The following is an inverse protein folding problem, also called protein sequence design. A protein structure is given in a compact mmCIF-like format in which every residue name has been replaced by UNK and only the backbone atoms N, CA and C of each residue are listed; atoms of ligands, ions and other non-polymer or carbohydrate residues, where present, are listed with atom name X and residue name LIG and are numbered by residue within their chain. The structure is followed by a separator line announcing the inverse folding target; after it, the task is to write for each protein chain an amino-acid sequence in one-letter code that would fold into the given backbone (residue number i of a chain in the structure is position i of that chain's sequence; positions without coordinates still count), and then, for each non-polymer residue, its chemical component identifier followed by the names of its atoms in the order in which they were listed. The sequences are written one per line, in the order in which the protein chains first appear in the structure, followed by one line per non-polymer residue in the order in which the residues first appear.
data_IF_058357463998
#
_entry.id   IF_058357463998
#
_cell.length_a   1.000
_cell.length_b   1.000
_cell.length_c   1.000
_cell.angle_alpha   90.00
_cell.angle_beta   90.00
_cell.angle_gamma   90.00
#
_symmetry.space_group_name_H-M   'P 1'
#
loop_
_entity.id
_entity.type
_entity.pdbx_description
1 polymer ?
#
# COMPACT_ATOMS: atom_id res chain seq x y z
N UNK A 1 -9.23 21.25 6.21
CA UNK A 1 -8.72 20.32 7.23
C UNK A 1 -7.06 19.92 6.74
N UNK A 2 -5.72 19.90 7.39
CA UNK A 2 -4.80 19.61 7.32
C UNK A 2 -4.41 18.37 8.18
N UNK A 3 -3.37 17.52 6.89
CA UNK A 3 -2.97 16.45 7.89
C UNK A 3 -1.68 15.99 7.46
N UNK A 4 -0.92 15.41 8.67
CA UNK A 4 0.56 15.17 8.55
C UNK A 4 0.57 14.43 8.73
N UNK A 5 1.94 13.94 7.40
CA UNK A 5 2.94 12.47 7.66
C UNK A 5 4.35 12.98 8.14
N UNK A 6 5.14 11.75 8.53
CA UNK A 6 6.87 12.09 8.87
C UNK A 6 7.00 10.84 8.53
N UNK A 7 8.52 10.52 7.83
CA UNK A 7 8.74 9.36 7.81
C UNK A 7 10.64 9.86 7.70
N UNK A 8 11.56 8.74 8.20
CA UNK A 8 12.66 9.71 8.45
C UNK A 8 13.58 8.73 10.06
N UNK A 9 14.69 9.66 10.56
CA UNK A 9 14.76 8.77 11.35
C UNK A 9 14.42 9.38 12.97
N UNK A 10 13.97 7.74 13.57
CA UNK A 10 13.36 8.04 14.89
C UNK A 10 14.48 8.50 16.06
N UNK A 11 13.67 9.41 17.04
CA UNK A 11 14.42 10.49 17.84
C UNK A 11 14.92 11.29 17.70
N UNK A 12 14.80 11.91 16.35
CA UNK A 12 15.52 13.22 15.91
C UNK A 12 14.56 14.19 15.74
N UNK A 13 14.77 15.39 16.44
CA UNK A 13 14.29 16.66 16.28
C UNK A 13 13.92 16.99 14.84
N UNK A 14 12.79 17.07 14.27
CA UNK A 14 12.46 18.06 13.15
C UNK A 14 13.65 19.52 13.16
N UNK A 15 14.30 19.83 12.17
CA UNK A 15 15.65 21.34 11.91
C UNK A 15 14.47 22.06 11.43
N UNK A 16 13.89 22.95 12.45
CA UNK A 16 13.01 23.83 12.01
C UNK A 16 13.07 24.98 11.76
N UNK A 17 14.77 25.30 11.84
CA UNK A 17 15.36 26.25 11.24
C UNK A 17 15.46 26.35 9.61
N UNK A 18 15.67 25.35 8.89
CA UNK A 18 15.14 24.84 7.61
C UNK A 18 14.07 24.87 7.30
N UNK A 19 12.90 24.10 8.62
CA UNK A 19 11.68 24.09 7.85
C UNK A 19 10.78 25.18 7.78
N UNK A 20 10.77 26.39 8.78
CA UNK A 20 10.01 27.06 8.20
C UNK A 20 10.31 28.03 7.31
N UNK A 21 11.52 28.38 7.40
CA UNK A 21 11.86 29.38 5.53
C UNK A 21 11.42 28.60 4.55
N UNK A 22 11.58 27.01 4.67
CA UNK A 22 11.09 26.64 3.68
C UNK A 22 9.73 26.79 3.00
N UNK A 23 8.48 26.26 3.89
CA UNK A 23 6.62 26.31 4.38
C UNK A 23 6.96 27.39 2.92
N UNK A 24 6.69 28.80 2.61
CA UNK A 24 6.64 29.73 1.58
C UNK A 24 7.16 29.47 0.79
N UNK A 25 8.18 29.28 0.48
CA UNK A 25 8.63 28.54 -0.97
C UNK A 25 8.16 27.34 -1.52
N UNK A 26 7.68 26.33 -0.36
CA UNK A 26 6.80 24.91 -1.30
C UNK A 26 5.35 25.51 -1.88
N UNK A 27 4.72 26.79 -1.09
CA UNK A 27 3.63 27.35 -1.33
C UNK A 27 4.01 27.70 -3.07
N UNK A 28 4.89 28.59 -3.26
CA UNK A 28 5.39 29.34 -4.72
C UNK A 28 4.91 28.08 -5.71
N UNK A 29 5.27 26.81 -5.46
CA UNK A 29 5.83 25.85 -6.16
C UNK A 29 4.54 25.05 -5.86
N UNK A 30 3.50 25.07 -5.89
CA UNK A 30 2.16 24.59 -5.77
C UNK A 30 2.02 24.15 -7.79
N UNK A 31 1.83 23.44 -8.08
CA UNK A 31 1.47 22.80 -8.88
C UNK A 31 0.21 21.74 -8.98
N UNK A 32 -0.91 21.95 -10.14
CA UNK A 32 -1.96 20.96 -10.37
C UNK A 32 -1.44 19.52 -10.41
N UNK A 33 -0.45 18.98 -11.45
CA UNK A 33 0.47 17.98 -11.84
C UNK A 33 2.09 17.83 -11.34
N UNK A 34 1.95 18.66 -10.25
CA UNK A 34 3.28 18.59 -9.15
C UNK A 34 3.43 17.07 -8.84
N UNK A 35 3.15 15.87 -8.95
CA UNK A 35 2.88 14.54 -8.47
C UNK A 35 4.19 13.94 -8.53
N UNK A 36 4.54 14.09 -9.68
CA UNK A 36 6.72 13.50 -9.80
C UNK A 36 7.42 14.16 -8.42
N UNK A 37 7.25 15.62 -8.84
CA UNK A 37 8.10 16.39 -7.61
C UNK A 37 7.28 15.94 -6.42
N UNK A 38 6.24 15.60 -5.77
CA UNK A 38 5.80 15.21 -4.87
C UNK A 38 6.09 14.03 -4.08
N UNK A 39 6.12 12.80 -5.02
CA UNK A 39 6.65 11.50 -4.82
C UNK A 39 8.16 11.26 -4.81
N UNK A 40 8.39 12.20 -5.42
CA UNK A 40 10.47 12.28 -5.35
C UNK A 40 10.84 12.69 -3.53
N UNK A 41 9.97 13.85 -3.16
CA UNK A 41 10.33 14.56 -2.39
C UNK A 41 10.04 13.53 -0.86
N UNK A 42 8.78 12.65 -0.99
CA UNK A 42 8.77 11.86 0.38
C UNK A 42 9.29 10.76 0.67
N UNK A 43 10.56 10.37 -0.29
CA UNK A 43 11.80 9.49 -0.26
C UNK A 43 12.06 9.38 0.82
N UNK A 44 13.10 8.28 1.38
CA UNK A 44 13.94 8.04 2.27
C UNK A 44 15.00 6.86 1.39
N UNK A 45 14.69 5.92 1.74
CA UNK A 45 15.59 4.83 1.15
C UNK A 45 15.37 4.19 -0.19
N UNK A 46 14.14 4.51 -0.69
CA UNK A 46 13.49 4.24 -1.95
C UNK A 46 14.29 4.87 -2.93
N UNK A 47 14.43 3.81 -3.99
CA UNK A 47 15.89 3.75 -5.54
C UNK A 47 15.02 4.79 -6.70
N UNK A 48 13.49 4.75 -6.11
CA UNK A 48 12.72 5.46 -7.38
C UNK A 48 11.58 6.05 -6.57
N UNK A 49 10.82 7.25 -7.20
CA UNK A 49 9.37 7.60 -6.85
C UNK A 49 8.32 6.41 -7.30
N UNK A 50 7.00 6.72 -6.90
CA UNK A 50 6.50 5.48 -6.68
C UNK A 50 5.08 6.16 -6.97
N UNK A 51 4.52 6.12 -8.37
CA UNK A 51 3.09 6.67 -8.96
C UNK A 51 2.37 5.99 -9.56
N UNK A 52 1.24 6.10 -9.49
CA UNK A 52 0.25 5.19 -10.52
C UNK A 52 -1.29 6.10 -10.42
N UNK A 53 -1.84 6.51 -11.63
CA UNK A 53 -3.13 6.63 -12.15
C UNK A 53 -4.30 5.22 -12.57
N UNK A 54 -5.32 5.73 -12.28
CA UNK A 54 -6.66 4.81 -12.71
C UNK A 54 -7.71 5.90 -13.21
N UNK A 55 -8.34 5.64 -14.00
CA UNK A 55 -9.27 6.02 -14.68
C UNK A 55 -10.31 5.34 -14.55
N UNK A 56 -11.46 5.67 -14.24
CA UNK A 56 -12.96 4.66 -14.30
C UNK A 56 -14.59 5.59 -14.14
N UNK A 57 -15.14 5.68 -15.17
CA UNK A 57 -16.39 5.82 -15.99
C UNK A 57 -17.25 5.45 -14.76
N UNK A 58 -17.69 6.27 -13.93
CA UNK A 58 -19.09 6.16 -12.98
C UNK A 58 -20.58 6.97 -13.89
N UNK A 59 -21.02 6.08 -13.85
CA UNK A 59 -22.54 7.01 -15.22
C UNK A 59 -21.68 7.65 -16.36
N UNK A 60 -22.06 8.39 -16.54
CA UNK A 60 -21.68 9.23 -17.94
C UNK A 60 -20.02 9.98 -17.77
N UNK A 61 -19.71 10.11 -16.22
CA UNK A 61 -18.67 10.76 -15.99
C UNK A 61 -17.30 9.90 -15.43
N UNK A 62 -16.31 10.33 -16.32
CA UNK A 62 -14.98 9.73 -16.26
C UNK A 62 -14.23 9.96 -14.59
N UNK A 63 -14.07 9.60 -13.91
CA UNK A 63 -13.56 10.19 -12.56
C UNK A 63 -12.07 9.65 -12.47
N UNK A 64 -10.87 9.93 -12.31
CA UNK A 64 -9.50 9.88 -11.91
C UNK A 64 -9.07 9.78 -10.23
N UNK A 65 -8.09 8.34 -10.31
CA UNK A 65 -7.64 8.68 -9.08
C UNK A 65 -6.07 8.73 -9.54
N UNK A 66 -5.38 9.29 -9.15
CA UNK A 66 -4.13 8.97 -8.74
C UNK A 66 -3.21 9.29 -6.89
N UNK A 67 -2.24 8.41 -7.50
CA UNK A 67 -1.55 8.04 -6.14
C UNK A 67 0.09 7.86 -5.83
N UNK A 68 0.20 8.26 -5.04
CA UNK A 68 1.95 8.02 -4.66
C UNK A 68 2.20 7.29 -3.64
N UNK A 69 3.18 6.69 -3.40
CA UNK A 69 3.67 5.60 -2.17
C UNK A 69 5.05 5.84 -2.14
N UNK A 70 5.12 5.80 -0.32
CA UNK A 70 7.20 5.99 -0.23
C UNK A 70 6.78 4.18 0.90
N UNK A 71 8.23 3.60 1.29
CA UNK A 71 8.84 2.92 1.24
C UNK A 71 9.62 2.07 1.01
N UNK A 72 10.78 1.15 1.35
CA UNK A 72 11.47 0.43 1.26
C UNK A 72 11.99 -0.82 1.65
N UNK A 73 12.01 0.18 3.18
CA UNK A 73 12.58 -0.61 4.47
C UNK A 73 11.89 -0.51 5.54
N UNK A 74 12.05 -1.43 6.45
CA UNK A 74 10.79 -1.40 7.65
C UNK A 74 9.22 -1.36 6.79
N UNK A 75 8.69 -2.43 5.86
CA UNK A 75 7.87 -2.39 5.33
C UNK A 75 7.25 -3.55 6.03
N UNK A 76 6.24 -3.82 6.70
CA UNK A 76 5.32 -4.81 6.93
C UNK A 76 4.34 -4.20 7.72
N UNK A 77 2.72 -3.62 6.73
CA UNK A 77 1.80 -3.32 6.95
C UNK A 77 0.89 -3.96 7.83
N UNK A 78 0.09 -3.61 8.99
CA UNK A 78 -0.75 -4.48 9.77
C UNK A 78 -1.47 -2.64 10.24
N UNK A 79 -1.68 -1.84 9.34
CA UNK A 79 -2.96 -0.95 9.32
C UNK A 79 -2.69 -0.08 8.40
N UNK A 80 -1.17 0.37 8.12
CA UNK A 80 0.09 0.48 6.65
C UNK A 80 0.70 0.57 7.13
N UNK A 81 1.85 0.27 6.10
CA UNK A 81 3.99 0.60 6.39
C UNK A 81 4.40 0.81 5.65
N UNK A 82 3.83 2.34 5.30
CA UNK A 82 4.25 3.50 4.30
C UNK A 82 3.84 4.48 4.41
N UNK A 83 4.14 5.48 3.56
CA UNK A 83 3.20 6.72 3.86
C UNK A 83 2.94 6.28 2.03
N UNK A 84 1.39 6.95 2.03
CA UNK A 84 0.46 6.86 0.55
C UNK A 84 -0.93 7.94 0.60
N UNK A 85 -0.55 8.70 -0.51
CA UNK A 85 -1.48 9.64 -0.85
C UNK A 85 -1.94 9.78 -1.66
N UNK A 86 -3.38 9.49 -1.62
CA UNK A 86 -4.33 9.40 -3.15
C UNK A 86 -5.18 10.66 -3.14
N UNK A 87 -5.65 10.70 -4.59
CA UNK A 87 -6.53 12.14 -4.63
C UNK A 87 -7.16 11.70 -5.45
N UNK A 88 -8.81 12.29 -5.62
CA UNK A 88 -9.64 11.99 -6.73
C UNK A 88 -10.63 13.05 -7.34
N UNK A 89 -11.05 13.19 -8.03
CA UNK A 89 -11.86 14.00 -8.76
C UNK A 89 -13.80 13.71 -8.22
N UNK A 90 -13.55 11.97 -7.71
CA UNK A 90 -15.15 11.39 -7.53
C UNK A 90 -15.83 12.34 -6.35
N UNK A 91 -17.08 12.77 -6.79
CA UNK A 91 -18.28 12.57 -5.95
C UNK A 91 -18.58 11.83 -5.16
N UNK A 92 -17.97 11.63 -3.95
CA UNK A 92 -18.03 10.60 -2.90
C UNK A 92 -18.32 10.90 -1.21
N UNK A 93 -19.31 10.02 -0.40
CA UNK A 93 -19.82 10.82 0.75
C UNK A 93 -18.43 10.27 1.64
N UNK A 94 -17.71 10.98 2.38
CA UNK A 94 -16.85 10.67 3.34
C UNK A 94 -16.40 9.39 3.97
N UNK A 95 -18.21 9.13 4.63
CA UNK A 95 -18.07 7.53 5.47
C UNK A 95 -17.71 7.37 4.53
N UNK A 96 -18.50 6.71 2.99
CA UNK A 96 -18.30 6.09 2.28
C UNK A 96 -16.62 5.98 1.48
N UNK A 97 -16.48 6.68 1.48
CA UNK A 97 -15.13 6.96 1.06
C UNK A 97 -13.47 6.32 2.05
N UNK A 98 -13.93 6.45 3.42
CA UNK A 98 -13.25 5.61 4.36
C UNK A 98 -13.46 3.96 4.33
N UNK A 99 -14.54 3.45 4.02
CA UNK A 99 -14.89 2.75 4.07
C UNK A 99 -14.04 1.68 2.52
N UNK A 100 -14.24 2.58 1.61
CA UNK A 100 -13.70 2.02 0.10
C UNK A 100 -11.92 1.70 0.75
N UNK A 101 -11.32 3.01 0.77
CA UNK A 101 -9.87 3.04 1.66
C UNK A 101 -9.99 1.98 2.66
N UNK A 102 -10.63 1.74 3.36
CA UNK A 102 -10.22 0.15 4.40
C UNK A 102 -10.19 -0.56 3.94
N UNK A 103 -11.35 -1.22 2.66
CA UNK A 103 -11.23 -2.77 2.15
C UNK A 103 -9.97 -2.44 0.89
N UNK A 104 -9.68 -1.41 0.61
CA UNK A 104 -8.92 -1.54 -0.93
C UNK A 104 -7.35 -1.74 0.13
N UNK A 105 -7.12 -1.01 1.30
CA UNK A 105 -6.07 -0.98 2.40
C UNK A 105 -5.94 -2.60 2.86
N UNK A 106 -6.53 -3.70 3.15
CA UNK A 106 -6.75 -4.79 3.45
C UNK A 106 -6.16 -6.04 2.57
N UNK A 107 -6.52 -5.70 1.78
CA UNK A 107 -5.92 -6.46 0.40
C UNK A 107 -4.91 -6.13 -0.97
N UNK A 108 -4.25 -4.72 -0.41
CA UNK A 108 -3.32 -4.29 -0.73
C UNK A 108 -1.66 -4.10 0.01
N UNK A 109 -1.74 -3.01 0.41
CA UNK A 109 -1.12 -2.65 1.29
C UNK A 109 -0.53 -3.44 2.56
N UNK A 110 -1.81 -3.90 3.13
CA UNK A 110 -2.09 -4.69 4.42
C UNK A 110 -1.71 -6.30 3.55
N UNK A 111 -1.06 -6.30 2.75
CA UNK A 111 -0.71 -7.83 2.17
C UNK A 111 0.97 -7.94 1.68
N UNK A 112 1.69 -7.11 1.93
CA UNK A 112 3.25 -6.50 1.72
C UNK A 112 3.87 -6.87 2.99
N UNK A 113 5.28 -7.30 2.68
CA UNK A 113 6.17 -7.34 3.71
C UNK A 113 7.62 -7.08 2.92
N UNK A 114 8.65 -6.55 3.51
CA UNK A 114 9.80 -6.41 2.74
C UNK A 114 10.85 -7.22 3.98
N UNK A 115 10.59 -6.66 5.24
CA UNK A 115 11.45 -7.02 6.32
C UNK A 115 10.93 -7.70 7.65
N UNK A 116 9.35 -7.43 7.53
CA UNK A 116 8.69 -7.85 8.49
C UNK A 116 8.74 -6.98 9.68
N UNK A 117 9.32 -5.65 9.49
CA UNK A 117 9.01 -4.73 10.27
C UNK A 117 7.65 -3.75 10.07
N UNK A 118 7.49 -3.55 11.30
CA UNK A 118 6.38 -2.32 10.82
C UNK A 118 6.44 -1.19 11.75
N UNK A 119 6.74 0.08 11.06
CA UNK A 119 6.77 1.35 11.34
C UNK A 119 5.78 1.94 12.01
N UNK A 120 6.59 3.11 12.80
CA UNK A 120 5.94 3.82 14.17
C UNK A 120 4.93 4.77 13.37
N UNK A 121 4.73 5.15 12.09
CA UNK A 121 4.50 6.37 11.06
C UNK A 121 3.51 5.92 10.12
N UNK A 122 2.88 4.87 9.75
CA UNK A 122 2.51 4.17 8.90
C UNK A 122 1.10 5.00 8.57
N UNK A 123 0.59 5.60 7.38
CA UNK A 123 -0.12 6.58 6.88
C UNK A 123 -0.54 6.33 5.35
N UNK A 124 -1.58 6.18 5.09
CA UNK A 124 -2.89 6.16 3.82
C UNK A 124 -4.00 7.24 3.95
N UNK A 125 -3.62 8.26 2.79
CA UNK A 125 -4.56 9.47 2.67
C UNK A 125 -5.06 8.85 1.74
N UNK A 126 -6.32 9.13 1.51
CA UNK A 126 -7.25 9.65 0.20
C UNK A 126 -7.87 10.63 0.03
N UNK A 127 -8.31 11.66 -0.77
CA UNK A 127 -8.67 13.07 -0.43
C UNK A 127 -9.75 13.63 -1.67
N UNK A 128 -10.99 13.15 -1.93
CA UNK A 128 -11.82 13.19 -2.78
C UNK A 128 -12.68 14.77 -3.12
N UNK A 129 -12.57 15.73 -3.93
CA UNK A 129 -12.99 16.73 -4.57
C UNK A 129 -14.51 16.91 -4.61
N UNK A 130 -15.08 16.06 -5.71
CA UNK A 130 -16.16 15.77 -5.95
C UNK A 130 -15.98 16.53 -7.77
N UNK A 131 -15.29 17.10 -7.90
CA UNK A 131 -14.92 17.77 -9.76
C UNK A 131 -15.52 17.16 -10.72
N UNK A 132 -15.40 15.73 -10.67
CA UNK A 132 -15.46 14.76 -11.68
C UNK A 132 -17.06 14.59 -12.64
N UNK A 133 -17.82 15.24 -11.20
CA UNK A 133 -19.30 15.20 -12.32
C UNK A 133 -20.42 13.81 -12.30
N UNK A 134 -20.05 13.05 -11.47
CA UNK A 134 -20.65 12.22 -11.13
C UNK A 134 -21.41 12.19 -9.83
N UNK A 135 -22.80 11.60 -10.38
CA UNK A 135 -23.70 11.26 -9.10
C UNK A 135 -23.11 11.19 -7.93
N UNK A 136 -22.95 11.87 -6.60
CA UNK A 136 -22.31 11.55 -5.26
C UNK A 136 -22.53 10.12 -4.97
N UNK A 137 -21.71 9.44 -4.61
CA UNK A 137 -21.96 7.81 -3.92
C UNK A 137 -22.02 8.09 -2.53
N UNK A 138 -23.16 7.66 -1.92
CA UNK A 138 -23.80 7.87 -0.56
C UNK A 138 -23.76 6.76 0.08
N UNK A 139 -23.88 5.43 -0.63
CA UNK A 139 -23.71 4.00 0.80
C UNK A 139 -22.46 3.27 -0.25
N UNK A 140 -22.15 2.74 0.71
CA UNK A 140 -21.04 1.03 0.74
C UNK A 140 -22.16 -0.08 -0.87
N UNK A 141 -22.74 0.45 -1.53
CA UNK A 141 -23.49 -0.29 -2.14
C UNK A 141 -23.86 0.23 -3.94
N UNK A 142 -24.10 -0.84 -4.53
CA UNK A 142 -23.97 -0.70 -5.96
C UNK A 142 -22.81 -0.57 -7.10
N UNK A 143 -23.61 -0.03 -8.16
CA UNK A 143 -22.22 -1.01 -9.26
C UNK A 143 -21.39 0.63 -9.47
N UNK A 144 -21.72 1.77 -9.11
CA UNK A 144 -20.93 2.92 -8.53
C UNK A 144 -19.69 2.98 -7.70
N UNK A 145 -20.02 2.79 -6.67
CA UNK A 145 -19.41 1.75 -5.46
C UNK A 145 -18.03 0.89 -5.59
N UNK A 146 -18.91 -0.30 -6.39
CA UNK A 146 -17.96 -1.14 -6.57
C UNK A 146 -17.14 -1.13 -7.96
N UNK A 147 -17.75 -0.33 -8.43
CA UNK A 147 -16.15 0.04 -9.72
C UNK A 147 -15.44 1.28 -9.40
N UNK A 148 -16.02 2.26 -8.97
CA UNK A 148 -14.85 3.21 -7.68
C UNK A 148 -13.66 2.37 -6.58
N UNK A 149 -14.23 1.23 -5.58
CA UNK A 149 -13.55 0.15 -5.71
C UNK A 149 -12.54 -0.20 -5.64
N UNK A 150 -12.72 -0.82 -6.61
CA UNK A 150 -12.26 -1.52 -7.84
C UNK A 150 -10.96 -0.71 -8.22
N UNK A 151 -11.47 0.04 -8.73
CA UNK A 151 -9.99 1.43 -9.06
C UNK A 151 -9.21 1.35 -8.72
N UNK A 152 -9.39 1.46 -6.92
CA UNK A 152 -9.21 2.54 -5.58
C UNK A 152 -7.92 0.99 -5.28
N UNK A 153 -8.77 0.34 -5.24
CA UNK A 153 -7.71 -1.43 -5.46
C UNK A 153 -7.00 -1.79 -6.03
N UNK A 154 -7.03 -1.53 -6.87
CA UNK A 154 -6.09 -1.61 -8.36
C UNK A 154 -4.84 -0.83 -7.99
N UNK A 155 -4.99 0.33 -7.69
CA UNK A 155 -4.09 1.47 -7.87
C UNK A 155 -3.54 1.33 -6.31
N UNK A 156 -3.95 1.11 -5.29
CA UNK A 156 -3.20 0.48 -3.94
C UNK A 156 -2.33 -0.64 -4.34
N UNK A 157 -2.62 -1.70 -4.69
CA UNK A 157 -2.37 -2.52 -5.36
C UNK A 157 -1.23 -2.91 -5.96
N UNK A 158 -0.84 -1.65 -7.26
CA UNK A 158 0.14 -1.45 -7.92
C UNK A 158 1.15 -0.62 -6.98
N UNK A 159 0.74 0.21 -6.51
CA UNK A 159 1.59 1.13 -5.53
C UNK A 159 2.33 -0.05 -3.92
N UNK A 160 1.06 -1.01 -3.95
CA UNK A 160 2.03 -2.05 -2.96
C UNK A 160 3.24 -2.81 -3.17
N UNK A 161 3.01 -3.09 -4.49
CA UNK A 161 3.89 -4.16 -5.25
C UNK A 161 5.06 -3.38 -5.71
N UNK A 162 5.00 -1.52 -5.53
CA UNK A 162 5.85 -1.08 -6.13
C UNK A 162 7.13 -0.74 -5.00
N UNK A 163 6.02 -0.82 -3.70
CA UNK A 163 7.14 -0.86 -2.78
C UNK A 163 7.50 -2.04 -2.25
N UNK A 164 7.41 -2.95 -2.43
CA UNK A 164 8.12 -4.60 -2.65
C UNK A 164 9.07 -4.52 -3.64
N UNK A 165 9.06 -4.25 -5.08
CA UNK A 165 10.02 -4.24 -6.05
C UNK A 165 10.86 -3.18 -5.47
N UNK A 166 10.99 -2.16 -4.70
CA UNK A 166 11.58 -1.35 -4.63
C UNK A 166 12.03 -1.37 -2.71
N UNK A 167 12.34 -2.72 -2.32
CA UNK A 167 12.50 -2.77 -1.18
C UNK A 167 14.17 -2.72 -1.08
N UNK A 168 14.43 -2.48 0.32
CA UNK A 168 15.57 -2.74 0.36
C UNK A 168 16.59 -3.81 -0.05
N UNK A 169 18.09 -3.74 -1.10
CA UNK A 169 18.39 -4.61 -1.24
C UNK A 169 17.51 -6.17 -2.30
N UNK A 170 16.09 -5.53 -2.28
CA UNK A 170 15.50 -6.47 -2.64
C UNK A 170 15.58 -6.90 -4.72
N UNK A 171 16.21 -8.55 -4.74
CA UNK A 171 16.57 -8.69 -6.42
C UNK A 171 15.58 -9.56 -6.87
N UNK A 172 14.20 -9.64 -6.17
CA UNK A 172 13.05 -10.58 -6.74
C UNK A 172 12.24 -10.58 -5.96
N UNK A 173 11.11 -10.09 -6.64
CA UNK A 173 9.55 -9.50 -6.28
C UNK A 173 9.16 -11.50 -6.26
N UNK A 174 8.38 -11.75 -4.77
CA UNK A 174 7.76 -13.24 -4.78
C UNK A 174 6.06 -12.71 -4.56
N UNK A 175 5.19 -13.67 -5.27
CA UNK A 175 4.07 -13.57 -4.65
C UNK A 175 3.64 -14.96 -3.93
N UNK A 176 3.28 -15.12 -2.75
CA UNK A 176 2.66 -16.03 -1.91
C UNK A 176 1.26 -16.13 -2.43
N UNK A 177 0.57 -17.51 -3.21
CA UNK A 177 -0.66 -17.49 -3.35
C UNK A 177 -1.04 -18.97 -2.03
N UNK A 178 -1.71 -18.47 -1.25
CA UNK A 178 -2.55 -19.71 -0.54
C UNK A 178 -3.62 -19.40 -0.66
N UNK A 179 -4.05 -21.13 -1.01
CA UNK A 179 -5.67 -21.73 -1.40
C UNK A 179 -6.00 -22.63 -0.48
N UNK A 180 -7.43 -23.56 -0.09
CA UNK A 180 -7.90 -24.10 0.77
C UNK A 180 -7.56 -24.16 1.90
N UNK A 181 -6.96 -22.90 2.50
CA UNK A 181 -6.88 -22.33 4.39
C UNK A 181 -8.75 -22.16 4.47
N UNK A 182 -9.20 -22.63 5.92
CA UNK A 182 -10.19 -22.83 6.39
C UNK A 182 -10.80 -20.91 6.27
N UNK A 183 -10.35 -19.65 6.33
CA UNK A 183 -10.53 -18.70 6.17
C UNK A 183 -9.52 -17.86 5.73
N UNK A 184 -9.97 -16.61 5.15
CA UNK A 184 -9.08 -15.62 4.72
C UNK A 184 -7.87 -15.12 5.42
N UNK A 185 -8.51 -15.25 6.97
CA UNK A 185 -7.12 -14.50 8.13
C UNK A 185 -6.40 -15.93 8.45
N UNK A 186 -6.67 -17.08 8.23
CA UNK A 186 -6.01 -18.31 8.19
C UNK A 186 -5.07 -18.28 7.05
N UNK A 187 -5.23 -18.44 5.94
CA UNK A 187 -4.71 -18.24 4.44
C UNK A 187 -3.94 -16.75 4.42
N UNK A 188 -4.10 -15.97 5.14
CA UNK A 188 -3.24 -14.63 4.98
C UNK A 188 -1.71 -14.68 6.47
N UNK A 189 -2.24 -15.52 7.14
CA UNK A 189 -1.39 -15.87 8.21
C UNK A 189 -0.21 -17.21 8.09
N UNK A 190 -0.28 -17.88 6.80
CA UNK A 190 -0.11 -18.88 6.45
C UNK A 190 1.03 -17.65 5.46
N UNK A 191 0.41 -16.93 4.52
CA UNK A 191 0.67 -16.58 3.52
C UNK A 191 2.19 -15.24 4.11
N UNK A 192 1.94 -14.74 5.49
CA UNK A 192 2.83 -13.96 5.64
C UNK A 192 3.73 -14.30 6.21
N UNK A 193 3.49 -15.41 7.12
CA UNK A 193 5.05 -16.61 7.71
C UNK A 193 5.86 -17.06 6.95
N UNK A 194 5.41 -17.27 5.84
CA UNK A 194 6.08 -18.11 4.09
C UNK A 194 7.03 -16.68 3.81
N UNK A 195 6.51 -15.29 3.68
CA UNK A 195 6.67 -14.05 3.21
C UNK A 195 7.91 -13.70 4.33
N UNK A 196 7.57 -13.65 5.49
CA UNK A 196 8.34 -13.09 6.57
C UNK A 196 9.78 -14.36 6.90
N UNK A 197 9.82 -15.53 6.30
CA UNK A 197 10.80 -16.75 6.60
C UNK A 197 11.82 -16.02 6.34
N UNK A 198 13.08 -15.84 7.19
CA UNK A 198 14.43 -15.79 6.33
C UNK A 198 15.24 -16.42 5.57
N UNK A 199 14.68 -18.30 5.95
CA UNK A 199 14.69 -19.08 5.15
C UNK A 199 14.19 -19.54 3.59
N UNK A 200 12.77 -18.74 3.57
CA UNK A 200 12.49 -19.07 2.24
C UNK A 200 13.15 -17.91 1.64
N UNK A 201 13.10 -16.52 1.96
CA UNK A 201 13.61 -15.52 1.44
C UNK A 201 15.01 -15.70 0.96
N UNK A 202 16.22 -16.11 1.72
CA UNK A 202 16.92 -16.79 1.03
C UNK A 202 17.16 -17.45 -0.02
N UNK A 203 16.45 -18.63 0.06
CA UNK A 203 16.33 -19.47 -0.70
C UNK A 203 15.89 -19.03 -2.34
N UNK A 204 14.55 -17.87 -2.31
CA UNK A 204 14.43 -17.38 -3.50
C UNK A 204 15.38 -16.36 -3.83
N UNK A 205 16.74 -15.96 -2.69
CA UNK A 205 17.84 -14.79 -3.41
C UNK A 205 18.51 -16.19 -3.97
N UNK A 206 18.84 -17.05 -3.66
CA UNK A 206 19.97 -17.85 -4.14
C UNK A 206 19.49 -18.86 -5.45
N UNK A 207 18.15 -18.42 -6.26
CA UNK A 207 17.39 -19.22 -6.77
C UNK A 207 17.17 -20.78 -6.51
N UNK A 208 17.28 -20.89 -5.57
CA UNK A 208 16.73 -22.71 -4.87
C UNK A 208 15.13 -22.30 -4.77
N UNK A 209 14.43 -23.55 -5.51
CA UNK A 209 13.36 -23.71 -5.13
C UNK A 209 12.86 -24.88 -4.57
N UNK A 210 12.91 -24.16 -2.97
CA UNK A 210 12.92 -25.47 -1.78
C UNK A 210 11.67 -24.82 -1.53
N UNK A 211 10.91 -26.39 -1.68
CA UNK A 211 9.58 -26.35 -0.88
C UNK A 211 9.51 -27.04 0.54
N UNK A 212 10.68 -27.60 0.84
CA UNK A 212 10.77 -28.01 1.94
C UNK A 212 10.73 -27.02 3.15
N UNK A 213 11.45 -25.69 2.85
CA UNK A 213 11.81 -24.46 3.69
C UNK A 213 10.30 -23.74 3.11
N UNK A 214 9.16 -23.82 2.56
CA UNK A 214 8.11 -23.10 2.85
C UNK A 214 6.58 -23.62 3.43
N UNK A 215 7.27 -25.47 3.17
CA UNK A 215 6.00 -26.21 4.16
C UNK A 215 6.75 -26.08 5.87
N UNK A 216 8.21 -26.15 5.97
CA UNK A 216 8.50 -25.72 7.04
C UNK A 216 8.08 -24.36 7.60
N UNK A 217 8.06 -23.38 6.54
CA UNK A 217 7.19 -22.03 7.17
C UNK A 217 5.94 -22.16 7.38
N UNK A 218 4.97 -22.90 6.52
CA UNK A 218 3.43 -22.83 7.06
C UNK A 218 3.10 -24.04 8.25
N UNK A 219 3.94 -25.16 8.15
CA UNK A 219 3.57 -25.76 9.59
C UNK A 219 4.06 -25.03 10.83
N UNK A 220 5.19 -24.00 10.82
CA UNK A 220 5.23 -22.55 12.27
C UNK A 220 4.20 -21.76 11.89
N UNK A 221 3.35 -21.58 11.29
CA UNK A 221 2.03 -20.57 10.85
C UNK A 221 1.09 -20.28 12.17
N UNK A 222 0.88 -21.37 13.16
CA UNK A 222 -0.11 -21.11 13.88
C UNK A 222 -1.56 -21.44 13.60
N UNK A 223 -1.73 -22.06 12.76
CA UNK A 223 -2.69 -22.21 11.48
C UNK A 223 -3.32 -24.18 11.68
N UNK A 224 -4.05 -24.65 11.58
CA UNK A 224 -4.41 -25.96 11.18
C UNK A 224 -3.88 -26.16 10.08
N UNK A 225 -2.90 -27.61 9.66
CA UNK A 225 -2.40 -27.86 8.64
C UNK A 225 -2.32 -29.18 8.51
N UNK A 226 -3.24 -29.75 7.46
CA UNK A 226 -2.88 -31.26 7.29
C UNK A 226 -1.94 -31.33 6.27
N UNK A 227 -0.50 -31.81 6.67
CA UNK A 227 0.17 -31.97 5.61
C UNK A 227 0.67 -32.88 4.74
N UNK A 228 -0.10 -33.68 4.52
CA UNK A 228 -0.43 -34.60 3.84
C UNK A 228 -1.48 -34.20 2.37
N UNK A 229 -2.42 -33.03 2.19
CA UNK A 229 -3.25 -32.39 1.60
C UNK A 229 -2.11 -30.56 1.13
N UNK A 230 -0.93 -30.57 1.66
CA UNK A 230 -0.56 -29.02 0.86
C UNK A 230 0.33 -29.90 0.15
N UNK A 231 -0.16 -29.57 -1.42
CA UNK A 231 0.59 -29.22 -2.73
C UNK A 231 1.26 -28.31 -2.81
#
# INVERSE_FOLDING_TARGET
SVLVMSTGVIGVQLPMDKLLPGIPQVVEKLAPDGWEAAAAAIMTTDTRPKLATRTVTLGEATVTLTGMAKGAGMIHPNMATMLSVIATDAAIAQPVLQQALTDANAVSFNRISVDGDTSTNDTAIVMANGLAGNDEIVDAAGDAYAAFVAALTDLCTELAQALVRDGEGVTRFVTVRVQGAASDAEAHQAANTIATSPLVKTAFFGGDANWGRILAAVGRAGIAVQPEQCA
#
